data_IF_673188903284
#
_entry.id   IF_673188903284
#
_cell.length_a   1.000
_cell.length_b   1.000
_cell.length_c   1.000
_cell.angle_alpha   90.00
_cell.angle_beta   90.00
_cell.angle_gamma   90.00
#
_symmetry.space_group_name_H-M   'P 1'
#
loop_
_entity.id
_entity.type
_entity.pdbx_description
1 polymer ?
#
# COMPACT_ATOMS: atom_id res chain seq x y z
N UNK A 1 -7.68 6.05 73.54
CA UNK A 1 -7.33 5.70 72.21
C UNK A 1 -6.67 5.82 71.29
N UNK A 2 -5.91 4.84 71.04
CA UNK A 2 -5.06 5.46 69.87
C UNK A 2 -5.46 5.35 68.24
N UNK A 3 -5.00 6.19 67.76
CA UNK A 3 -5.60 5.83 66.29
C UNK A 3 -4.13 5.34 65.41
N UNK A 4 -4.93 4.28 64.65
CA UNK A 4 -3.36 3.10 63.98
C UNK A 4 -3.33 4.49 62.77
N UNK A 5 -2.31 4.93 61.99
CA UNK A 5 -2.49 4.87 60.72
C UNK A 5 -1.82 3.78 60.13
N UNK A 6 -2.65 3.64 59.15
CA UNK A 6 -2.28 2.30 57.69
C UNK A 6 -1.55 3.46 56.65
N UNK A 7 -0.58 3.13 56.97
CA UNK A 7 0.38 4.01 55.54
C UNK A 7 0.15 3.05 54.52
N UNK A 8 -0.82 3.33 53.30
CA UNK A 8 -0.65 2.15 52.49
C UNK A 8 0.76 2.48 51.11
N UNK A 9 1.30 2.20 51.06
CA UNK A 9 2.32 2.06 49.78
C UNK A 9 2.08 1.47 48.75
N UNK A 10 1.71 2.34 48.24
CA UNK A 10 1.48 2.44 46.29
C UNK A 10 2.71 2.00 45.71
N UNK A 11 3.09 0.67 45.66
CA UNK A 11 4.25 0.63 44.44
C UNK A 11 3.23 0.99 43.27
N UNK A 12 3.65 2.24 42.20
CA UNK A 12 3.71 2.62 41.20
C UNK A 12 4.75 1.44 40.26
N UNK A 13 4.30 0.66 39.71
CA UNK A 13 5.04 -0.08 38.51
C UNK A 13 4.96 0.26 37.39
N UNK A 14 5.77 1.67 37.47
CA UNK A 14 5.86 1.97 36.03
C UNK A 14 7.01 0.73 35.02
N UNK A 15 5.70 -0.05 34.03
CA UNK A 15 5.99 -0.56 33.24
C UNK A 15 7.42 0.78 32.27
N UNK A 16 8.14 0.59 32.22
CA UNK A 16 9.02 0.63 31.36
C UNK A 16 9.10 0.09 29.98
N UNK A 17 7.69 0.59 29.36
CA UNK A 17 7.83 -0.49 28.06
C UNK A 17 8.99 -0.27 27.39
N UNK A 18 10.12 -0.92 27.32
CA UNK A 18 11.18 -0.84 26.78
C UNK A 18 10.88 -0.80 25.35
N UNK A 19 11.27 0.40 24.36
CA UNK A 19 10.93 0.46 23.07
C UNK A 19 11.55 -0.65 22.23
N UNK A 20 11.30 -1.63 21.39
CA UNK A 20 10.87 -2.83 21.30
C UNK A 20 12.03 -2.24 19.51
N UNK A 21 13.15 -3.07 20.22
CA UNK A 21 14.50 -2.58 19.40
C UNK A 21 14.47 -3.57 18.13
N UNK A 22 15.04 -3.38 16.95
CA UNK A 22 14.84 -4.47 15.58
C UNK A 22 15.75 -5.26 15.82
N UNK A 23 17.22 -4.69 16.19
CA UNK A 23 17.82 -5.67 16.20
C UNK A 23 17.55 -7.09 17.45
N UNK A 24 16.39 -7.18 18.36
CA UNK A 24 16.42 -8.16 19.12
C UNK A 24 15.47 -9.62 18.64
N UNK A 25 14.76 -9.00 17.40
CA UNK A 25 14.44 -10.30 16.89
C UNK A 25 14.40 -10.56 15.54
N UNK A 26 15.13 -9.45 14.72
CA UNK A 26 15.15 -9.27 12.92
C UNK A 26 16.82 -9.36 12.80
N UNK A 27 17.05 -9.92 11.97
CA UNK A 27 17.96 -9.94 10.95
C UNK A 27 17.80 -8.58 10.07
N UNK A 28 18.57 -7.68 9.47
CA UNK A 28 18.95 -6.90 8.38
C UNK A 28 19.07 -7.74 6.89
N UNK A 29 17.54 -7.82 6.42
CA UNK A 29 17.33 -8.98 5.46
C UNK A 29 15.70 -9.17 5.75
N UNK A 30 15.25 -9.37 4.40
CA UNK A 30 13.20 -9.48 3.92
C UNK A 30 13.35 -10.74 3.95
N UNK A 31 12.20 -10.66 4.78
CA UNK A 31 11.29 -12.41 4.58
C UNK A 31 10.37 -11.54 3.57
N UNK A 32 9.91 -12.07 2.74
CA UNK A 32 8.97 -12.30 1.45
C UNK A 32 8.08 -13.32 1.60
N UNK A 33 6.75 -13.16 1.60
CA UNK A 33 5.52 -13.96 2.25
C UNK A 33 5.01 -13.69 0.60
N UNK A 34 4.60 -15.01 0.21
CA UNK A 34 3.89 -15.41 -1.21
C UNK A 34 2.52 -16.08 -0.56
N UNK A 35 1.65 -15.46 -1.01
CA UNK A 35 0.23 -15.82 -0.67
C UNK A 35 -0.72 -15.71 -1.64
N UNK A 36 -1.42 -16.93 -1.66
CA UNK A 36 -2.44 -16.59 -3.05
C UNK A 36 -3.98 -17.01 -1.84
N UNK A 37 -4.72 -15.37 -2.26
CA UNK A 37 -6.07 -15.30 -1.72
C UNK A 37 -7.03 -16.04 -2.90
N UNK A 38 -8.01 -16.47 -2.69
CA UNK A 38 -8.85 -17.27 -3.29
C UNK A 38 -10.17 -17.42 -3.01
N UNK A 39 -11.22 -17.39 -3.83
CA UNK A 39 -12.71 -17.66 -3.47
C UNK A 39 -13.83 -16.70 -4.18
N UNK A 40 -15.04 -16.35 -3.71
CA UNK A 40 -16.13 -15.90 -4.06
C UNK A 40 -16.76 -14.81 -2.84
N UNK A 41 -17.76 -14.16 -3.33
CA UNK A 41 -18.42 -13.49 -2.17
C UNK A 41 -18.67 -13.84 -1.24
N UNK A 42 -18.72 -15.37 -0.85
CA UNK A 42 -18.94 -16.23 0.40
C UNK A 42 -18.25 -16.83 0.88
N UNK A 43 -17.01 -17.19 0.24
CA UNK A 43 -15.75 -18.08 0.65
C UNK A 43 -14.47 -17.28 0.27
N UNK A 44 -14.03 -17.13 1.52
CA UNK A 44 -12.21 -16.62 1.27
C UNK A 44 -11.42 -17.49 1.75
N UNK A 45 -10.55 -17.74 1.15
CA UNK A 45 -9.28 -18.38 1.54
C UNK A 45 -7.70 -17.85 1.01
N UNK A 46 -6.75 -18.35 1.88
CA UNK A 46 -5.63 -18.06 1.98
C UNK A 46 -4.54 -18.75 2.13
N UNK A 47 -3.87 -18.53 1.25
CA UNK A 47 -2.93 -19.87 1.13
C UNK A 47 -1.22 -19.44 0.81
N UNK A 48 -0.62 -20.56 1.86
CA UNK A 48 0.95 -20.09 1.33
C UNK A 48 1.67 -20.58 0.06
N UNK A 49 2.13 -19.59 -0.64
CA UNK A 49 3.00 -20.51 -1.59
C UNK A 49 4.02 -20.25 -1.50
N UNK A 50 4.96 -19.19 -0.80
CA UNK A 50 6.17 -19.32 -0.92
C UNK A 50 7.27 -18.84 0.18
N UNK A 51 8.15 -18.69 0.39
CA UNK A 51 8.83 -17.75 1.66
C UNK A 51 10.16 -18.07 0.89
N UNK A 52 10.61 -16.53 0.88
CA UNK A 52 11.67 -15.76 0.25
C UNK A 52 12.44 -15.12 1.12
N UNK A 53 13.88 -15.27 0.89
CA UNK A 53 14.31 -14.50 1.54
C UNK A 53 15.63 -13.44 0.85
N UNK A 54 15.33 -12.33 1.07
CA UNK A 54 16.05 -11.38 0.54
C UNK A 54 17.36 -10.86 1.28
N UNK A 55 18.52 -10.68 0.65
CA UNK A 55 19.76 -10.02 1.12
C UNK A 55 19.94 -8.51 2.06
N UNK A 56 18.84 -8.05 2.24
CA UNK A 56 18.60 -6.69 2.84
C UNK A 56 16.97 -6.48 3.54
N UNK A 57 17.18 -5.68 4.54
CA UNK A 57 15.25 -5.15 4.80
C UNK A 57 15.42 -3.76 4.88
N UNK A 58 14.61 -3.11 4.08
CA UNK A 58 14.74 -1.61 3.62
C UNK A 58 13.11 -0.85 4.19
N UNK A 59 12.78 -1.28 4.72
CA UNK A 59 11.42 -1.25 5.77
C UNK A 59 11.65 -0.50 6.93
N UNK A 60 10.53 -0.11 7.79
CA UNK A 60 11.05 0.57 8.77
C UNK A 60 11.87 0.05 9.88
N UNK A 61 12.08 0.37 11.03
CA UNK A 61 13.14 -0.63 11.92
C UNK A 61 12.77 0.06 12.98
N UNK A 62 11.72 0.69 13.66
CA UNK A 62 10.86 1.37 14.98
C UNK A 62 9.27 1.32 14.39
N UNK A 63 8.31 1.62 15.49
CA UNK A 63 7.19 1.19 15.75
C UNK A 63 6.58 0.20 14.70
N UNK A 64 7.68 -0.80 15.34
CA UNK A 64 7.22 -2.22 14.28
C UNK A 64 5.98 -2.74 14.82
N UNK A 65 5.38 -2.85 15.80
CA UNK A 65 3.89 -3.12 16.22
C UNK A 65 2.93 -2.37 15.98
N UNK A 66 2.94 -1.54 15.82
CA UNK A 66 2.32 -0.35 15.24
C UNK A 66 1.79 -0.47 14.11
N UNK A 67 0.56 0.46 13.82
CA UNK A 67 0.05 0.15 12.12
C UNK A 67 -0.31 1.71 11.81
N UNK A 68 -0.22 2.53 11.02
CA UNK A 68 -0.21 3.82 10.50
C UNK A 68 -1.94 4.15 10.04
N UNK A 69 -2.00 2.92 9.37
CA UNK A 69 -3.41 2.97 9.10
C UNK A 69 -4.35 1.40 9.10
N UNK A 70 -5.67 1.17 8.93
CA UNK A 70 -6.03 -0.05 9.20
C UNK A 70 -6.11 -0.93 7.89
N UNK A 71 -6.09 -0.24 6.82
CA UNK A 71 -6.33 -1.26 5.48
C UNK A 71 -7.62 -2.35 5.04
N UNK A 72 -7.87 -3.41 4.40
CA UNK A 72 -8.69 -3.88 4.61
C UNK A 72 -7.86 -5.41 5.00
N UNK A 73 -7.05 -5.55 5.42
CA UNK A 73 -6.20 -6.62 5.68
C UNK A 73 -4.76 -6.10 6.60
N UNK A 74 -4.22 -7.61 7.41
CA UNK A 74 -3.36 -7.46 8.37
C UNK A 74 -2.53 -8.36 8.75
N UNK A 75 -1.25 -8.46 8.64
CA UNK A 75 -0.02 -9.18 9.24
C UNK A 75 -0.12 -8.75 10.33
N UNK A 76 0.66 -10.01 11.70
CA UNK A 76 0.82 -9.60 12.75
C UNK A 76 1.73 -10.78 12.79
N UNK A 77 2.77 -10.52 13.52
CA UNK A 77 3.91 -11.45 13.40
C UNK A 77 4.33 -11.52 14.96
N UNK A 78 4.31 -12.90 15.41
CA UNK A 78 4.48 -13.14 16.95
C UNK A 78 5.82 -13.97 17.58
N UNK A 79 6.48 -13.50 18.00
CA UNK A 79 7.87 -14.55 18.29
C UNK A 79 7.02 -15.50 19.30
N UNK A 80 7.44 -16.72 18.41
CA UNK A 80 7.18 -17.96 19.33
C UNK A 80 7.83 -18.07 21.47
N UNK A 81 8.63 -17.14 21.34
CA UNK A 81 9.91 -17.75 22.75
C UNK A 81 9.02 -17.06 23.88
N UNK A 82 8.05 -15.45 23.31
CA UNK A 82 7.68 -14.42 24.58
C UNK A 82 6.03 -14.47 24.24
N UNK A 83 5.68 -14.72 22.68
CA UNK A 83 4.34 -14.50 22.56
C UNK A 83 4.04 -12.95 21.91
N UNK A 84 5.23 -12.21 22.37
CA UNK A 84 4.79 -11.08 21.78
C UNK A 84 4.70 -10.49 20.68
N UNK A 85 3.83 -9.67 20.45
CA UNK A 85 3.92 -9.16 18.87
C UNK A 85 5.21 -8.13 18.34
N UNK A 86 5.92 -8.75 17.82
CA UNK A 86 7.16 -8.16 17.19
C UNK A 86 6.83 -6.88 15.78
N UNK A 87 6.16 -7.43 14.52
CA UNK A 87 5.78 -6.38 13.36
C UNK A 87 4.42 -6.55 13.39
N UNK A 88 4.15 -5.41 12.57
CA UNK A 88 2.94 -5.49 11.95
C UNK A 88 2.66 -5.08 10.44
N UNK A 89 1.82 -4.92 9.84
CA UNK A 89 1.49 -4.34 8.32
C UNK A 89 0.16 -4.62 7.96
N UNK A 90 0.16 -3.90 7.27
CA UNK A 90 -1.82 -3.36 7.02
C UNK A 90 -1.48 -3.25 5.46
N UNK A 91 -2.58 -3.53 4.79
CA UNK A 91 -2.88 -3.79 3.43
C UNK A 91 -4.15 -3.69 2.93
N UNK A 92 -4.09 -3.58 1.61
CA UNK A 92 -5.32 -3.54 0.76
C UNK A 92 -5.00 -4.62 -0.36
N UNK A 93 -6.12 -5.45 -1.23
CA UNK A 93 -5.77 -6.70 -1.85
C UNK A 93 -6.59 -6.39 -3.58
N UNK A 94 -6.24 -6.40 -4.65
CA UNK A 94 -7.33 -6.57 -5.90
C UNK A 94 -8.32 -7.70 -5.52
N UNK A 95 -7.77 -8.82 -4.90
CA UNK A 95 -9.03 -10.17 -4.36
C UNK A 95 -10.37 -8.98 -3.87
N UNK A 96 -9.96 -8.35 -2.95
CA UNK A 96 -11.08 -7.88 -1.87
C UNK A 96 -11.87 -6.70 -2.51
N UNK A 97 -11.20 -6.11 -4.09
CA UNK A 97 -11.74 -5.00 -4.98
C UNK A 97 -12.54 -6.07 -5.47
N UNK A 98 -12.46 -6.78 -6.16
CA UNK A 98 -12.85 -8.51 -7.15
C UNK A 98 -14.17 -8.75 -6.35
N UNK A 99 -14.26 -8.91 -5.06
CA UNK A 99 -15.08 -9.49 -3.94
C UNK A 99 -16.30 -8.56 -4.13
N UNK A 100 -16.43 -7.40 -4.10
CA UNK A 100 -17.27 -6.19 -4.38
C UNK A 100 -17.82 -6.29 -6.14
N UNK A 101 -17.38 -7.05 -7.01
CA UNK A 101 -18.25 -6.97 -8.47
C UNK A 101 -18.76 -8.35 -8.47
N UNK A 102 -20.18 -7.83 -9.74
CA UNK A 102 -20.89 -9.17 -9.32
C UNK A 102 -20.45 -10.36 -10.17
N UNK A 103 -19.13 -10.44 -10.73
CA UNK A 103 -18.45 -11.72 -11.30
C UNK A 103 -18.33 -12.48 -9.84
N UNK A 104 -17.80 -11.70 -9.20
CA UNK A 104 -17.75 -12.95 -7.40
C UNK A 104 -18.97 -13.22 -7.07
N UNK A 105 -20.06 -13.54 -7.19
CA UNK A 105 -21.30 -13.82 -6.59
C UNK A 105 -21.41 -15.06 -7.93
N UNK A 106 -20.70 -15.24 -9.00
CA UNK A 106 -21.32 -16.35 -9.86
C UNK A 106 -19.35 -17.39 -10.55
N UNK A 107 -18.32 -16.93 -9.59
CA UNK A 107 -17.34 -17.66 -9.79
C UNK A 107 -15.90 -17.38 -9.01
N UNK A 108 -15.66 -18.06 -8.82
CA UNK A 108 -14.35 -18.19 -7.74
C UNK A 108 -13.02 -18.13 -8.65
N UNK A 109 -12.17 -17.39 -7.51
CA UNK A 109 -10.82 -16.41 -8.67
C UNK A 109 -9.58 -16.57 -7.20
N UNK A 110 -8.26 -16.52 -8.28
CA UNK A 110 -7.23 -16.50 -7.67
C UNK A 110 -6.34 -15.51 -7.37
N UNK A 111 -5.71 -14.77 -6.48
CA UNK A 111 -4.96 -13.91 -6.77
C UNK A 111 -3.70 -13.49 -6.17
N UNK A 112 -2.82 -13.62 -6.40
CA UNK A 112 -0.97 -13.62 -5.95
C UNK A 112 -1.39 -11.82 -5.17
N UNK A 113 -0.73 -12.28 -4.34
CA UNK A 113 -0.46 -11.44 -2.95
C UNK A 113 0.77 -11.48 -2.30
N UNK A 114 1.59 -10.32 -2.61
CA UNK A 114 3.02 -10.73 -1.97
C UNK A 114 3.50 -9.64 -0.74
N UNK A 115 4.10 -9.82 0.46
CA UNK A 115 4.51 -9.01 1.22
C UNK A 115 5.49 -9.16 1.79
N UNK A 116 5.82 -7.90 2.20
CA UNK A 116 7.37 -7.53 2.61
C UNK A 116 7.80 -7.65 4.23
N UNK A 117 8.20 -8.33 5.38
CA UNK A 117 8.27 -8.28 6.18
C UNK A 117 9.80 -8.34 6.74
N UNK A 118 10.16 -7.91 8.08
CA UNK A 118 11.70 -8.38 8.83
C UNK A 118 11.75 -9.48 8.74
N UNK A 119 12.95 -10.67 8.30
CA UNK A 119 13.27 -11.93 8.21
C UNK A 119 13.92 -11.77 10.16
N UNK A 120 12.88 -12.35 10.93
CA UNK A 120 12.88 -13.22 12.12
C UNK A 120 14.31 -13.86 12.33
N UNK A 121 15.07 -13.97 13.96
CA UNK A 121 16.19 -14.70 14.13
C UNK A 121 15.36 -16.16 14.78
N UNK A 122 14.44 -16.01 15.20
CA UNK A 122 13.78 -17.19 15.93
C UNK A 122 12.60 -17.52 15.26
N UNK A 123 12.01 -18.44 15.43
CA UNK A 123 10.62 -18.97 14.95
C UNK A 123 9.32 -18.54 15.10
N UNK A 124 9.11 -17.66 14.25
CA UNK A 124 7.77 -16.71 14.36
C UNK A 124 5.94 -17.83 14.01
N UNK A 125 4.89 -16.97 14.48
CA UNK A 125 3.81 -17.28 13.75
C UNK A 125 3.81 -15.97 13.27
N UNK A 126 2.80 -16.30 11.90
CA UNK A 126 2.63 -14.67 11.21
C UNK A 126 0.53 -15.31 11.47
N UNK A 127 0.11 -14.47 11.49
CA UNK A 127 -1.23 -14.27 11.35
C UNK A 127 -1.63 -13.21 10.00
N UNK A 128 -2.10 -13.66 9.24
CA UNK A 128 -3.08 -12.80 8.07
C UNK A 128 -4.31 -12.68 8.36
N UNK A 129 -4.98 -11.65 8.22
CA UNK A 129 -6.58 -11.25 8.24
C UNK A 129 -6.72 -10.33 7.20
N UNK A 130 -7.74 -10.54 7.07
CA UNK A 130 -9.11 -10.51 6.34
C UNK A 130 -10.15 -9.22 6.57
N UNK A 131 -10.71 -8.66 6.17
CA UNK A 131 -11.25 -7.58 6.82
C UNK A 131 -12.64 -7.30 5.84
N UNK A 132 -13.96 -7.30 6.26
CA UNK A 132 -14.76 -6.90 5.60
C UNK A 132 -15.17 -5.03 5.56
N UNK A 133 -16.13 -4.64 4.70
CA UNK A 133 -16.41 -3.29 5.16
C UNK A 133 -17.15 -3.01 6.60
N UNK A 134 -17.43 -3.93 7.63
CA UNK A 134 -17.71 -3.60 8.80
C UNK A 134 -16.45 -4.22 9.84
N UNK A 135 -15.15 -4.00 9.29
CA UNK A 135 -14.30 -4.44 9.93
C UNK A 135 -14.13 -5.54 11.11
N UNK A 136 -14.99 -6.32 10.31
CA UNK A 136 -15.07 -7.64 10.91
C UNK A 136 -13.72 -8.93 9.92
N UNK A 137 -13.06 -9.70 10.84
CA UNK A 137 -12.19 -10.69 10.01
C UNK A 137 -13.45 -11.83 9.33
N UNK A 138 -13.47 -11.73 8.14
CA UNK A 138 -14.01 -12.65 7.34
C UNK A 138 -13.36 -13.64 7.15
N UNK A 139 -11.85 -13.85 7.08
CA UNK A 139 -11.27 -14.95 7.13
C UNK A 139 -9.62 -14.78 7.42
N UNK A 140 -8.94 -15.24 8.08
CA UNK A 140 -7.47 -15.56 8.85
C UNK A 140 -7.16 -16.94 8.77
N UNK A 141 -5.41 -16.91 8.59
CA UNK A 141 -4.55 -17.68 8.50
C UNK A 141 -3.69 -17.80 9.09
N UNK A 142 -3.17 -18.87 10.29
CA UNK A 142 -1.83 -19.02 11.21
C UNK A 142 -0.83 -20.08 10.74
N UNK A 143 0.20 -19.27 10.55
CA UNK A 143 1.03 -20.27 10.26
C UNK A 143 2.38 -20.16 11.14
N UNK A 144 3.43 -21.01 10.77
CA UNK A 144 4.53 -20.84 11.84
C UNK A 144 5.61 -20.39 10.65
N UNK A 145 6.71 -19.85 10.73
CA UNK A 145 8.18 -19.87 10.28
C UNK A 145 8.80 -19.90 11.25
N UNK A 146 9.52 -20.66 10.46
CA UNK A 146 11.25 -21.55 11.15
C UNK A 146 12.25 -20.43 10.16
N UNK A 147 12.93 -19.12 10.72
CA UNK A 147 14.00 -18.86 9.64
C UNK A 147 15.05 -20.29 9.15
N UNK A 148 15.29 -20.93 10.07
CA UNK A 148 15.99 -21.70 9.32
C UNK A 148 15.52 -23.20 8.23
N UNK A 149 14.02 -23.02 8.23
CA UNK A 149 13.75 -23.99 7.18
C UNK A 149 14.33 -23.53 5.78
N UNK A 150 14.62 -24.94 5.14
CA UNK A 150 15.62 -24.81 4.05
C UNK A 150 14.94 -24.75 2.88
N UNK A 151 13.31 -24.99 2.86
CA UNK A 151 12.45 -24.43 1.82
C UNK A 151 12.78 -23.12 1.31
N UNK A 152 12.70 -22.11 2.52
CA UNK A 152 12.70 -20.48 2.28
C UNK A 152 13.58 -20.49 1.53
N UNK A 153 13.43 -19.86 -0.03
CA UNK A 153 14.61 -19.58 -1.12
C UNK A 153 14.87 -18.91 -0.86
N UNK A 154 16.12 -18.20 -1.07
CA UNK A 154 17.30 -17.24 -1.47
C UNK A 154 17.13 -16.70 -3.04
N UNK A 155 16.63 -15.17 -3.17
CA UNK A 155 16.75 -14.61 -4.01
C UNK A 155 17.52 -12.77 -3.88
N UNK A 156 17.54 -12.52 -4.71
CA UNK A 156 18.44 -11.07 -5.10
C UNK A 156 19.84 -10.76 -4.94
N UNK A 157 20.89 -12.28 -4.20
CA UNK A 157 22.15 -12.26 -4.72
C UNK A 157 22.12 -12.23 -5.66
N UNK A 158 21.87 -12.47 -6.62
CA UNK A 158 22.60 -12.65 -8.15
C UNK A 158 21.28 -12.28 -8.95
N UNK A 159 21.88 -11.55 -10.26
CA UNK A 159 20.78 -11.16 -11.30
C UNK A 159 19.49 -10.28 -10.59
N UNK A 160 20.06 -9.37 -10.41
CA UNK A 160 19.31 -8.08 -9.60
C UNK A 160 19.34 -7.33 -11.31
N UNK A 161 18.06 -7.39 -11.36
CA UNK A 161 17.33 -6.38 -12.30
C UNK A 161 18.29 -4.99 -12.55
N UNK A 162 18.68 -4.41 -13.32
CA UNK A 162 19.43 -3.20 -13.76
C UNK A 162 18.45 -2.12 -13.08
N UNK A 163 19.07 -1.05 -12.06
CA UNK A 163 18.17 0.08 -12.23
C UNK A 163 19.44 1.55 -11.81
N UNK A 164 18.40 2.42 -11.72
CA UNK A 164 19.19 3.10 -11.79
C UNK A 164 19.01 4.53 -9.99
N UNK A 165 19.53 5.11 -9.45
CA UNK A 165 19.08 6.04 -8.90
C UNK A 165 18.72 7.29 -8.86
N UNK A 166 17.57 8.11 -9.16
CA UNK A 166 16.94 9.13 -9.09
C UNK A 166 16.83 10.23 -8.42
N UNK A 167 16.82 9.44 -7.18
CA UNK A 167 16.36 10.90 -5.73
C UNK A 167 17.06 10.09 -4.75
N UNK A 168 17.89 10.83 -4.13
CA UNK A 168 18.46 9.82 -2.74
C UNK A 168 17.87 10.94 -1.31
N UNK A 169 17.47 10.39 -0.47
CA UNK A 169 16.78 10.99 0.88
C UNK A 169 18.31 11.80 1.53
N UNK A 170 17.96 12.41 2.53
CA UNK A 170 19.19 13.35 3.04
C UNK A 170 19.72 12.17 4.20
N UNK A 171 18.70 11.21 4.87
CA UNK A 171 19.08 9.94 5.38
C UNK A 171 18.40 8.98 5.37
N UNK A 172 19.21 8.24 4.27
CA UNK A 172 19.24 6.72 3.77
C UNK A 172 18.77 5.36 5.26
N UNK A 173 19.10 5.77 6.15
CA UNK A 173 18.84 4.74 7.46
C UNK A 173 17.06 5.16 7.68
N UNK A 174 16.53 6.33 7.67
CA UNK A 174 14.93 6.32 7.93
C UNK A 174 14.67 7.32 6.64
N UNK A 175 14.18 6.39 5.66
CA UNK A 175 13.67 7.04 4.69
C UNK A 175 12.86 6.09 3.83
N UNK A 176 11.91 6.48 3.09
CA UNK A 176 10.62 5.60 2.42
C UNK A 176 11.70 5.64 0.95
N UNK A 177 11.32 4.31 0.58
CA UNK A 177 11.45 3.81 -0.97
C UNK A 177 10.67 3.45 -1.60
N UNK A 178 10.76 4.17 -2.89
CA UNK A 178 10.12 4.04 -4.21
C UNK A 178 10.51 3.31 -5.21
N UNK A 179 10.19 2.17 -5.84
CA UNK A 179 10.62 1.83 -6.92
C UNK A 179 9.80 1.82 -8.34
N UNK A 180 10.21 2.82 -8.67
CA UNK A 180 10.01 2.85 -10.65
C UNK A 180 9.73 1.67 -10.97
N UNK A 181 8.84 1.00 -11.80
CA UNK A 181 8.68 0.01 -12.38
C UNK A 181 8.45 0.16 -14.08
N UNK A 182 9.72 -0.26 -15.11
CA UNK A 182 9.15 -0.45 -16.39
C UNK A 182 7.85 -1.72 -16.86
N UNK A 183 7.22 -1.52 -17.18
CA UNK A 183 5.89 -2.07 -18.21
C UNK A 183 6.01 -1.89 -19.39
N UNK A 184 5.78 -2.42 -20.58
CA UNK A 184 5.36 -2.22 -21.74
C UNK A 184 6.41 -1.41 -22.46
N UNK A 185 7.93 -1.31 -21.89
CA UNK A 185 8.78 -0.58 -22.54
C UNK A 185 9.61 -1.75 -22.68
N UNK A 186 10.20 -1.79 -24.08
CA UNK A 186 11.30 -2.50 -25.09
C UNK A 186 13.15 -2.10 -24.61
N UNK A 187 14.00 -2.91 -24.49
CA UNK A 187 15.16 -2.19 -24.22
C UNK A 187 15.26 -1.13 -25.15
N UNK A 188 15.10 -0.79 -26.39
CA UNK A 188 15.51 0.25 -27.14
C UNK A 188 14.36 1.63 -26.58
N UNK A 189 13.33 1.03 -25.55
CA UNK A 189 13.02 2.26 -24.93
C UNK A 189 12.63 2.35 -23.87
N UNK A 190 13.99 2.13 -23.22
CA UNK A 190 14.92 2.45 -21.39
C UNK A 190 15.01 3.93 -21.44
N UNK A 191 15.47 4.29 -22.66
CA UNK A 191 15.82 5.92 -22.79
C UNK A 191 14.47 6.51 -22.24
N UNK A 192 13.36 6.49 -23.21
CA UNK A 192 11.98 6.97 -22.67
C UNK A 192 11.19 6.50 -21.43
N UNK A 193 12.10 5.44 -20.83
CA UNK A 193 10.84 4.96 -19.43
C UNK A 193 11.68 6.07 -18.67
N UNK A 194 12.90 6.50 -18.45
CA UNK A 194 13.86 7.04 -17.74
C UNK A 194 13.31 8.77 -17.61
N UNK A 195 13.01 9.21 -18.62
CA UNK A 195 12.67 10.67 -19.03
C UNK A 195 10.97 10.40 -18.19
N UNK A 196 10.44 9.69 -18.71
CA UNK A 196 8.73 8.98 -17.91
C UNK A 196 9.02 9.43 -16.34
N UNK A 197 10.26 8.53 -15.57
CA UNK A 197 10.47 8.51 -14.43
C UNK A 197 10.64 9.93 -13.66
N UNK A 198 11.67 10.42 -14.78
CA UNK A 198 11.75 12.18 -14.56
C UNK A 198 10.81 13.02 -14.29
N UNK A 199 9.61 12.68 -14.77
CA UNK A 199 8.75 13.38 -15.04
C UNK A 199 7.79 13.10 -13.95
N UNK A 200 7.20 11.77 -13.98
CA UNK A 200 6.43 11.41 -12.79
C UNK A 200 7.31 12.01 -11.40
N UNK A 201 8.77 11.73 -11.12
CA UNK A 201 9.15 12.23 -10.12
C UNK A 201 9.27 14.20 -9.67
N UNK A 202 9.09 14.62 -10.88
CA UNK A 202 8.89 15.90 -10.74
C UNK A 202 7.52 15.97 -10.32
N UNK A 203 5.99 15.51 -10.73
CA UNK A 203 5.04 15.62 -10.84
C UNK A 203 4.65 15.51 -9.33
N UNK A 204 5.35 14.22 -8.53
CA UNK A 204 5.11 13.97 -7.08
C UNK A 204 5.58 15.17 -6.41
N UNK A 205 7.32 15.55 -6.45
CA UNK A 205 7.29 16.69 -5.96
C UNK A 205 7.09 17.76 -5.95
N UNK A 206 5.82 17.90 -6.99
CA UNK A 206 5.07 19.32 -7.12
C UNK A 206 4.09 19.65 -5.92
N UNK A 207 3.24 18.02 -5.47
CA UNK A 207 2.19 18.23 -4.64
C UNK A 207 2.83 18.16 -2.96
N UNK A 208 2.55 19.06 -2.11
CA UNK A 208 2.75 19.01 -0.58
C UNK A 208 1.77 17.82 -0.33
N UNK A 209 2.38 17.01 0.75
CA UNK A 209 3.86 17.72 1.39
C UNK A 209 5.16 16.39 1.24
N UNK A 210 4.65 16.50 0.03
CA UNK A 210 5.96 15.44 -1.06
C UNK A 210 6.86 16.12 -1.44
N UNK A 211 6.59 17.64 -1.31
CA UNK A 211 7.69 18.71 -1.78
C UNK A 211 8.31 19.27 -0.97
N UNK A 212 7.95 19.53 0.32
CA UNK A 212 8.50 20.03 1.37
C UNK A 212 9.40 19.23 2.27
N UNK A 213 9.29 17.72 1.88
CA UNK A 213 9.19 16.35 2.70
C UNK A 213 10.20 15.39 1.44
N UNK A 214 10.57 16.00 0.30
CA UNK A 214 11.42 15.17 -0.36
C UNK A 214 12.43 14.55 -0.14
N UNK A 215 12.92 14.80 0.85
CA UNK A 215 14.75 14.80 1.61
C UNK A 215 14.39 13.23 1.99
N UNK A 216 13.36 12.86 2.53
CA UNK A 216 12.56 11.62 2.98
C UNK A 216 12.46 10.48 1.99
N UNK A 217 12.53 10.76 0.75
CA UNK A 217 12.59 9.72 -0.23
C UNK A 217 13.50 9.05 -0.87
N UNK A 218 14.06 8.09 -0.93
CA UNK A 218 14.82 6.88 -2.15
C UNK A 218 14.04 6.81 -2.89
N UNK A 219 14.75 7.08 -4.73
CA UNK A 219 13.51 6.80 -5.81
C UNK A 219 14.62 6.30 -6.54
N UNK A 220 14.47 4.72 -6.81
CA UNK A 220 15.09 4.17 -8.06
C UNK A 220 14.33 3.87 -9.49
N UNK A 221 14.88 3.88 -10.31
CA UNK A 221 14.05 3.53 -11.85
C UNK A 221 15.07 2.11 -11.89
N UNK A 222 13.89 1.06 -11.74
CA UNK A 222 14.09 -0.08 -12.40
C UNK A 222 13.89 -0.93 -13.82
N UNK A 223 15.16 -0.87 -14.47
CA UNK A 223 14.82 -1.23 -16.02
C UNK A 223 14.25 -2.72 -16.01
N UNK A 224 13.14 -2.87 -15.87
CA UNK A 224 12.19 -4.00 -16.88
C UNK A 224 11.69 -4.49 -17.74
N UNK A 225 12.52 -4.84 -18.70
CA UNK A 225 12.59 -5.19 -20.33
C UNK A 225 11.31 -6.00 -20.59
N UNK A 226 10.14 -5.06 -21.44
CA UNK A 226 9.44 -6.51 -22.04
C UNK A 226 9.93 -6.63 -22.95
N UNK A 227 9.11 -7.42 -23.67
CA UNK A 227 9.30 -8.19 -24.92
C UNK A 227 8.62 -7.48 -25.98
N UNK A 228 7.59 -6.90 -25.81
CA UNK A 228 6.57 -6.13 -26.64
C UNK A 228 6.24 -4.78 -26.01
N UNK A 229 6.09 -3.54 -26.82
CA UNK A 229 6.09 -2.09 -26.55
C UNK A 229 4.43 -2.34 -26.23
N UNK A 230 4.20 -1.49 -25.34
CA UNK A 230 2.37 -1.40 -24.78
C UNK A 230 2.01 -2.29 -23.67
N UNK A 231 0.59 -2.55 -23.58
CA UNK A 231 0.22 -3.33 -22.81
C UNK A 231 -0.97 -4.10 -22.94
N UNK A 232 -1.61 -4.87 -22.51
CA UNK A 232 -2.44 -5.85 -23.24
C UNK A 232 -4.30 -4.88 -23.20
N UNK A 233 -5.05 -5.33 -23.84
CA UNK A 233 -6.23 -4.52 -24.06
C UNK A 233 -7.37 -5.35 -24.26
N UNK A 234 -7.83 -6.08 -23.80
CA UNK A 234 -8.65 -7.41 -23.68
C UNK A 234 -10.13 -7.24 -24.80
N UNK A 235 -10.47 -6.10 -24.02
CA UNK A 235 -11.56 -5.73 -25.36
C UNK A 235 -11.37 -5.36 -26.48
N UNK A 236 -10.34 -5.11 -27.00
CA UNK A 236 -9.71 -5.00 -28.25
C UNK A 236 -9.18 -5.78 -28.78
N UNK A 237 -9.32 -7.75 -28.00
CA UNK A 237 -8.30 -8.84 -28.18
C UNK A 237 -6.97 -8.51 -28.20
N UNK A 238 -6.17 -7.40 -27.83
CA UNK A 238 -5.13 -6.81 -27.47
C UNK A 238 -4.37 -7.88 -26.72
N UNK A 239 -3.81 -8.77 -26.82
CA UNK A 239 -2.26 -9.37 -26.05
C UNK A 239 -0.75 -9.24 -26.44
N UNK A 240 -0.55 -8.36 -25.29
CA UNK A 240 1.00 -8.33 -25.29
C UNK A 240 1.62 -9.04 -24.46
N UNK A 241 3.36 -9.49 -24.49
CA UNK A 241 4.36 -10.15 -23.63
C UNK A 241 5.09 -9.28 -23.17
N UNK A 242 4.67 -8.63 -22.16
CA UNK A 242 5.57 -7.55 -20.98
C UNK A 242 6.33 -7.80 -19.86
N UNK A 243 6.92 -7.04 -19.36
CA UNK A 243 7.71 -7.65 -18.19
C UNK A 243 6.55 -7.98 -17.15
N UNK A 244 5.61 -7.59 -17.12
CA UNK A 244 4.49 -8.10 -15.65
C UNK A 244 3.41 -8.13 -16.42
N UNK A 245 3.12 -8.18 -17.20
CA UNK A 245 1.70 -8.72 -18.40
C UNK A 245 0.09 -7.92 -17.62
N UNK A 246 0.85 -6.82 -17.46
CA UNK A 246 0.12 -5.53 -17.08
C UNK A 246 -1.69 -5.94 -18.19
N UNK A 247 -2.73 -5.31 -18.00
CA UNK A 247 -4.11 -5.24 -18.85
C UNK A 247 -4.81 -3.79 -18.27
N UNK A 248 -5.27 -3.70 -19.35
CA UNK A 248 -6.99 -2.48 -18.89
C UNK A 248 -8.10 -3.87 -18.99
N UNK A 249 -8.73 -3.49 -18.81
CA UNK A 249 -10.28 -4.27 -18.50
C UNK A 249 -10.75 -4.96 -17.37
N UNK A 250 -9.75 -4.59 -16.23
CA UNK A 250 -9.50 -5.11 -14.63
C UNK A 250 -11.18 -5.07 -14.44
N UNK A 251 -11.65 -5.88 -14.13
CA UNK A 251 -13.60 -5.90 -13.65
C UNK A 251 -14.13 -5.50 -14.74
N UNK A 252 -13.79 -5.46 -16.11
CA UNK A 252 -14.49 -5.15 -17.38
C UNK A 252 -14.37 -3.14 -17.18
N UNK A 253 -13.90 -2.53 -16.47
CA UNK A 253 -13.32 -1.47 -16.62
C UNK A 253 -12.55 -1.00 -17.32
N UNK A 254 -12.56 -0.39 -18.54
CA UNK A 254 -12.26 0.18 -19.38
C UNK A 254 -10.47 0.94 -19.36
N UNK A 255 -10.40 1.33 -17.61
CA UNK A 255 -9.89 2.49 -17.79
C UNK A 255 -8.84 2.00 -16.10
N UNK A 256 -9.52 0.99 -16.03
CA UNK A 256 -8.36 0.41 -14.72
C UNK A 256 -7.41 -0.69 -15.25
N UNK A 257 -6.15 -0.01 -14.99
CA UNK A 257 -5.19 -0.90 -15.42
C UNK A 257 -4.22 -1.89 -14.14
N UNK A 258 -4.15 -2.67 -14.12
CA UNK A 258 -3.74 -3.67 -13.30
C UNK A 258 -2.57 -4.82 -13.62
N UNK A 259 -2.16 -5.30 -12.57
CA UNK A 259 -0.90 -6.53 -12.88
C UNK A 259 -1.94 -7.76 -12.48
N UNK A 260 -1.66 -9.11 -12.24
CA UNK A 260 -2.15 -10.41 -11.69
C UNK A 260 -0.86 -10.84 -10.97
N UNK A 261 0.29 -10.78 -11.76
CA UNK A 261 1.34 -11.53 -11.38
C UNK A 261 2.80 -11.14 -10.30
N UNK A 262 1.77 -10.65 -8.69
CA UNK A 262 2.86 -10.09 -7.84
C UNK A 262 4.11 -10.62 -7.71
N UNK A 263 4.09 -11.66 -8.21
CA UNK A 263 5.22 -12.75 -7.70
C UNK A 263 6.00 -12.42 -8.22
N UNK A 264 5.85 -12.18 -10.05
CA UNK A 264 7.06 -11.76 -10.93
C UNK A 264 7.27 -10.55 -10.95
N UNK A 265 6.40 -9.64 -10.16
CA UNK A 265 6.50 -8.12 -9.77
C UNK A 265 7.65 -7.92 -8.90
N UNK A 266 7.40 -8.62 -7.80
CA UNK A 266 8.66 -8.49 -6.47
C UNK A 266 9.98 -9.62 -6.68
N UNK A 267 9.75 -10.57 -7.54
CA UNK A 267 11.19 -11.21 -8.49
C UNK A 267 11.97 -10.26 -8.87
N UNK A 268 11.43 -9.56 -9.91
CA UNK A 268 11.95 -8.29 -10.53
C UNK A 268 12.38 -7.44 -9.84
N UNK A 269 12.14 -7.60 -8.46
CA UNK A 269 12.78 -6.50 -7.41
C UNK A 269 13.48 -6.87 -6.89
N UNK A 270 14.03 -8.17 -6.50
CA UNK A 270 14.40 -8.68 -5.74
C UNK A 270 15.91 -8.37 -5.70
N UNK A 271 16.52 -7.68 -4.41
CA UNK A 271 17.98 -7.06 -4.43
C UNK A 271 17.95 -5.99 -4.39
N UNK A 272 17.08 -4.99 -5.29
CA UNK A 272 16.83 -3.36 -5.28
C UNK A 272 16.41 -3.32 -4.01
N UNK A 273 16.80 -1.51 -3.95
CA UNK A 273 15.82 -1.19 -2.46
C UNK A 273 14.96 -0.48 -2.57
N UNK A 274 13.67 -1.56 -2.50
CA UNK A 274 12.29 -0.88 -2.51
C UNK A 274 11.81 -1.13 -1.03
N UNK A 275 10.75 -0.27 -0.89
CA UNK A 275 9.18 -0.44 -0.23
C UNK A 275 7.64 -0.43 -0.98
N UNK A 276 8.09 0.48 -1.32
CA UNK A 276 6.47 0.92 -2.45
C UNK A 276 7.28 1.09 -4.28
N UNK A 277 6.09 0.80 -4.52
CA UNK A 277 6.05 0.11 -6.25
C UNK A 277 4.94 1.41 -7.09
N UNK A 278 5.35 2.02 -8.06
CA UNK A 278 5.24 2.85 -9.34
C UNK A 278 5.63 1.77 -10.32
N UNK A 279 4.32 1.68 -11.10
CA UNK A 279 4.27 0.84 -12.23
C UNK A 279 4.23 1.98 -13.43
N UNK A 280 5.24 2.36 -13.97
CA UNK A 280 4.85 3.21 -15.16
C UNK A 280 4.70 2.13 -16.70
N UNK A 281 3.65 2.58 -16.85
CA UNK A 281 2.88 1.50 -18.33
C UNK A 281 3.11 2.65 -19.50
N UNK A 282 3.98 1.55 -20.51
CA UNK A 282 4.25 2.24 -22.07
C UNK A 282 2.99 2.14 -22.74
N UNK A 283 1.97 3.36 -22.66
CA UNK A 283 0.44 3.36 -23.69
C UNK A 283 0.04 4.69 -23.20
N UNK A 284 -0.38 5.04 -24.82
CA UNK A 284 -1.41 6.33 -24.14
C UNK A 284 -2.97 6.20 -24.33
N UNK A 285 -3.10 4.66 -23.62
CA UNK A 285 -4.34 5.38 -23.52
C UNK A 285 -4.78 5.21 -21.39
N UNK A 286 -5.43 5.71 -21.60
CA UNK A 286 -6.02 6.68 -20.13
C UNK A 286 -6.35 5.17 -18.94
N UNK A 287 -5.72 5.44 -17.91
CA UNK A 287 -5.50 4.27 -17.26
C UNK A 287 -4.79 4.12 -15.99
N UNK A 288 -5.08 4.10 -14.68
CA UNK A 288 -4.44 3.91 -14.25
C UNK A 288 -5.12 2.71 -12.67
N UNK A 289 -4.37 2.66 -11.58
CA UNK A 289 -4.98 1.37 -10.23
C UNK A 289 -4.30 1.96 -9.57
N UNK A 290 -4.48 1.46 -7.95
CA UNK A 290 -3.41 1.89 -6.66
C UNK A 290 -4.01 1.05 -5.56
N UNK A 291 -3.93 0.36 -5.06
CA UNK A 291 -3.52 -0.94 -4.33
C UNK A 291 -2.73 -0.71 -3.15
N UNK A 292 -3.05 -0.34 -1.81
CA UNK A 292 -2.66 -0.01 -0.18
C UNK A 292 -1.59 -0.95 -0.08
N UNK A 293 -0.46 -0.33 0.65
CA UNK A 293 0.85 -0.94 0.74
C UNK A 293 1.47 -2.68 -0.55
N UNK A 294 0.59 -2.39 -2.01
CA UNK A 294 1.17 -3.34 -2.69
C UNK A 294 1.89 -2.46 -3.60
N UNK A 295 0.85 -1.75 -4.47
CA UNK A 295 1.42 -1.29 -5.76
C UNK A 295 0.55 -0.28 -6.69
N UNK A 296 1.07 0.81 -7.63
CA UNK A 296 0.52 1.03 -8.30
C UNK A 296 0.41 1.13 -9.77
N UNK A 297 -0.15 1.69 -10.93
CA UNK A 297 -0.02 1.78 -12.22
C UNK A 297 -0.23 2.70 -12.58
N UNK A 298 0.38 3.38 -13.85
CA UNK A 298 0.08 4.66 -13.80
C UNK A 298 0.36 4.62 -15.54
N UNK A 299 -0.75 4.59 -16.46
CA UNK A 299 -0.09 5.30 -18.22
C UNK A 299 0.47 6.06 -17.98
N UNK A 300 1.64 6.11 -19.53
CA UNK A 300 2.65 7.36 -19.30
C UNK A 300 2.32 8.03 -20.58
N UNK A 301 1.52 8.29 -21.76
CA UNK A 301 2.08 8.29 -23.24
C UNK A 301 1.04 9.43 -23.26
N UNK A 302 -0.55 9.75 -22.43
CA UNK A 302 -1.11 11.18 -22.34
C UNK A 302 -0.99 12.04 -21.24
N UNK A 303 -2.31 13.08 -21.63
CA UNK A 303 -2.48 14.32 -21.07
C UNK A 303 -2.60 14.42 -19.30
N UNK A 304 -2.91 13.37 -19.28
CA UNK A 304 -2.93 12.95 -17.63
C UNK A 304 -2.27 12.37 -17.31
N UNK A 305 -1.24 12.05 -17.69
CA UNK A 305 0.06 11.03 -16.84
C UNK A 305 0.39 11.22 -15.89
N UNK A 306 0.81 12.96 -15.55
CA UNK A 306 1.34 13.32 -14.59
C UNK A 306 0.24 13.41 -13.11
N UNK A 307 -0.97 13.86 -13.68
CA UNK A 307 -2.14 14.23 -12.38
C UNK A 307 -2.34 12.53 -11.73
N UNK A 308 -2.39 11.49 -12.95
CA UNK A 308 -3.01 10.09 -12.23
C UNK A 308 -1.49 9.27 -11.56
N UNK A 309 -0.45 9.67 -12.19
CA UNK A 309 0.50 8.57 -11.38
C UNK A 309 0.53 9.34 -9.55
N UNK A 310 0.18 10.60 -9.38
CA UNK A 310 0.22 11.56 -8.28
C UNK A 310 -1.21 11.10 -7.20
N UNK A 311 -2.17 11.11 -7.91
CA UNK A 311 -3.25 9.96 -7.95
C UNK A 311 -3.54 8.93 -7.15
N UNK A 312 -2.77 7.93 -8.35
CA UNK A 312 -2.43 6.55 -7.85
C UNK A 312 -1.42 6.15 -6.56
N UNK A 313 -0.91 6.98 -6.23
CA UNK A 313 0.34 6.97 -5.48
C UNK A 313 -0.60 7.58 -3.77
N UNK A 314 -1.61 8.09 -4.48
CA UNK A 314 -2.77 8.63 -2.95
C UNK A 314 -3.11 7.45 -2.73
N UNK A 315 -3.36 7.03 -3.22
CA UNK A 315 -3.93 5.53 -2.60
C UNK A 315 -2.93 4.31 -2.30
N UNK A 316 -2.21 4.20 -3.06
CA UNK A 316 -0.94 3.11 -2.38
C UNK A 316 0.12 2.91 -1.60
N UNK A 317 -0.03 4.68 -1.39
CA UNK A 317 1.07 4.91 -0.05
C UNK A 317 0.07 5.38 0.61
N UNK A 318 -0.83 6.19 0.39
CA UNK A 318 -1.39 7.41 1.20
C UNK A 318 -2.81 6.78 2.01
N UNK A 319 -3.22 5.70 1.41
CA UNK A 319 -4.20 4.61 2.08
C UNK A 319 -5.76 5.92 1.74
N UNK A 320 -5.48 6.88 0.83
CA UNK A 320 -6.54 7.96 0.27
C UNK A 320 -7.28 7.19 -0.34
N UNK A 321 -8.79 7.49 -0.11
CA UNK A 321 -9.81 6.90 -0.96
C UNK A 321 -10.13 7.82 -1.66
N UNK A 322 -11.26 7.53 -3.11
CA UNK A 322 -11.67 8.52 -3.89
C UNK A 322 -12.70 9.77 -3.46
N UNK A 323 -12.71 10.77 -3.61
CA UNK A 323 -13.90 11.93 -3.37
C UNK A 323 -14.28 12.23 -4.22
N UNK A 324 -14.45 11.30 -5.63
CA UNK A 324 -15.22 11.41 -6.36
C UNK A 324 -16.90 10.72 -6.04
N UNK A 325 -17.91 11.11 -7.11
CA UNK A 325 -18.90 10.22 -6.95
C UNK A 325 -19.46 10.03 -7.80
N UNK A 326 -20.25 8.96 -8.59
CA UNK A 326 -21.04 8.24 -9.84
C UNK A 326 -22.59 8.39 -9.89
N UNK A 327 -23.03 8.43 -8.60
CA UNK A 327 -24.08 8.46 -8.47
C UNK A 327 -24.97 6.81 -8.58
N UNK A 328 -23.98 5.84 -8.52
CA UNK A 328 -24.29 4.69 -8.39
C UNK A 328 -24.71 4.36 -6.70
N UNK A 329 -25.63 3.73 -6.53
CA UNK A 329 -26.55 2.96 -5.52
C UNK A 329 -25.56 1.89 -4.46
N UNK A 330 -24.37 1.21 -4.68
CA UNK A 330 -24.20 0.37 -4.68
C UNK A 330 -23.12 0.59 -3.47
N UNK A 331 -23.81 0.57 -1.95
CA UNK A 331 -23.06 1.12 -0.98
C UNK A 331 -21.56 0.17 -1.02
N UNK A 332 -20.26 0.76 -0.83
CA UNK A 332 -19.05 0.61 -0.49
C UNK A 332 -19.00 0.58 1.10
N UNK A 333 -19.54 1.57 1.64
CA UNK A 333 -19.60 2.23 3.19
C UNK A 333 -20.94 2.08 3.84
N UNK A 334 -21.10 1.81 4.80
CA UNK A 334 -22.12 1.43 5.92
C UNK A 334 -21.96 2.53 6.52
N UNK A 335 -22.93 3.00 7.18
CA UNK A 335 -23.56 4.19 8.02
C UNK A 335 -23.09 3.87 9.01
N UNK A 336 -23.10 2.38 9.61
CA UNK A 336 -22.50 2.12 11.31
C UNK A 336 -20.93 1.97 11.16
N UNK A 337 -20.54 1.90 9.54
CA UNK A 337 -18.80 1.77 9.99
C UNK A 337 -17.90 2.67 9.31
N UNK A 338 -16.98 3.03 10.20
CA UNK A 338 -16.38 4.18 9.48
C UNK A 338 -14.80 3.73 8.49
N UNK A 339 -14.88 4.64 7.08
CA UNK A 339 -14.09 4.13 6.29
C UNK A 339 -12.74 4.09 7.02
N UNK A 340 -12.12 3.18 6.24
CA UNK A 340 -10.20 3.19 6.97
C UNK A 340 -9.28 4.19 6.59
N UNK A 341 -9.72 4.94 5.44
CA UNK A 341 -9.22 6.00 4.49
C UNK A 341 -9.59 7.37 5.34
N UNK A 342 -8.23 7.96 5.56
CA UNK A 342 -8.12 8.94 6.40
C UNK A 342 -8.81 10.37 5.84
N UNK A 343 -9.10 10.76 4.47
CA UNK A 343 -9.92 11.42 3.78
C UNK A 343 -11.41 11.17 3.63
N UNK A 344 -12.00 9.98 4.04
CA UNK A 344 -13.19 9.79 3.79
C UNK A 344 -13.59 9.48 5.61
N UNK A 345 -14.93 9.66 5.64
CA UNK A 345 -15.61 9.87 7.17
C UNK A 345 -17.43 9.58 6.77
N UNK A 346 -18.35 8.73 7.55
CA UNK A 346 -19.66 8.51 7.33
C UNK A 346 -20.05 9.31 8.26
N UNK A 347 -19.43 9.97 9.43
CA UNK A 347 -19.81 10.80 10.40
C UNK A 347 -20.53 12.04 9.98
N UNK A 348 -20.67 12.81 10.34
CA UNK A 348 -22.09 13.86 9.65
C UNK A 348 -21.63 14.87 11.22
N UNK A 349 -21.96 14.41 12.38
CA UNK A 349 -22.01 14.92 13.55
C UNK A 349 -20.62 15.05 14.55
N UNK A 350 -20.13 13.95 14.78
CA UNK A 350 -19.26 13.92 15.76
C UNK A 350 -18.24 12.90 15.30
N UNK A 351 -17.12 12.83 16.33
CA UNK A 351 -15.81 11.83 15.82
C UNK A 351 -15.14 11.90 14.42
N UNK A 352 -15.57 13.59 13.70
CA UNK A 352 -14.66 13.39 12.36
C UNK A 352 -13.57 13.41 12.47
N UNK A 353 -12.68 12.37 11.49
CA UNK A 353 -11.19 12.20 11.27
C UNK A 353 -10.47 13.91 11.36
N UNK A 354 -11.23 15.04 10.65
CA UNK A 354 -10.70 16.12 10.43
C UNK A 354 -11.02 17.41 11.23
N UNK A 355 -12.04 16.58 12.11
CA UNK A 355 -13.02 18.19 13.06
C UNK A 355 -11.98 19.49 13.67
N UNK A 356 -10.91 18.87 14.37
CA UNK A 356 -9.72 20.16 14.17
C UNK A 356 -9.55 20.99 13.16
N UNK A 357 -9.84 20.56 12.20
CA UNK A 357 -9.13 21.57 10.38
C UNK A 357 -10.69 21.95 10.35
N UNK A 358 -11.85 21.77 10.95
CA UNK A 358 -12.95 22.53 11.05
C UNK A 358 -12.75 23.21 11.28
N UNK A 359 -12.46 23.61 13.16
CA UNK A 359 -12.28 23.75 13.63
C UNK A 359 -11.60 25.22 14.05
N UNK A 360 -10.34 25.00 12.82
CA UNK A 360 -9.75 25.72 12.22
C UNK A 360 -9.98 26.96 11.53
N UNK A 361 -11.30 26.41 10.40
CA UNK A 361 -11.68 26.97 9.25
C UNK A 361 -10.88 26.67 7.95
N UNK A 362 -10.07 25.74 8.25
CA UNK A 362 -9.46 24.93 7.21
C UNK A 362 -9.93 23.80 6.17
N UNK A 363 -10.96 23.18 6.70
CA UNK A 363 -11.47 21.91 6.09
C UNK A 363 -12.92 22.15 6.24
N UNK A 364 -14.27 21.44 5.58
CA UNK A 364 -15.49 21.26 5.89
C UNK A 364 -15.99 20.16 6.40
N UNK A 365 -17.16 19.92 5.71
CA UNK A 365 -17.85 18.32 5.73
C UNK A 365 -18.70 18.69 4.57
N UNK A 366 -18.35 17.99 3.05
CA UNK A 366 -18.84 17.99 2.11
C UNK A 366 -19.41 16.53 1.87
N UNK A 367 -20.77 16.71 1.49
CA UNK A 367 -21.12 15.43 1.27
C UNK A 367 -20.44 14.43 -0.28
N UNK A 368 -20.60 13.60 -0.34
CA UNK A 368 -20.16 12.59 -1.73
C UNK A 368 -18.50 12.40 -1.88
N UNK A 369 -18.66 11.03 -1.91
CA UNK A 369 -17.26 10.52 -2.04
C UNK A 369 -17.27 9.09 -1.66
N UNK A 370 -16.29 8.44 -2.34
CA UNK A 370 -16.38 6.71 -2.19
C UNK A 370 -17.24 6.48 -2.97
N UNK A 371 -17.34 7.17 -4.02
CA UNK A 371 -18.36 6.57 -5.13
C UNK A 371 -19.76 7.45 -5.15
N UNK A 372 -19.65 7.21 -4.07
CA UNK A 372 -21.31 7.81 -3.20
C UNK A 372 -21.49 9.09 -3.28
N UNK A 373 -22.93 9.51 -3.63
CA UNK A 373 -23.51 10.84 -3.56
C UNK A 373 -23.81 11.37 -2.17
N UNK A 374 -24.38 10.10 -1.76
CA UNK A 374 -25.11 10.38 -0.39
C UNK A 374 -24.32 9.26 1.37
N UNK A 375 -24.12 10.23 2.37
CA UNK A 375 -23.78 9.23 2.83
C UNK A 375 -22.23 9.14 3.69
N UNK A 376 -21.60 9.36 2.56
CA UNK A 376 -20.11 9.81 2.82
C UNK A 376 -20.07 11.06 2.77
N UNK A 377 -19.00 11.18 3.38
CA UNK A 377 -18.26 12.79 3.48
C UNK A 377 -16.73 12.88 3.17
N UNK A 378 -16.48 14.44 2.28
CA UNK A 378 -15.07 14.29 2.51
C UNK A 378 -14.40 16.18 3.00
N UNK A 379 -13.48 16.66 3.29
CA UNK A 379 -13.23 17.25 3.55
C UNK A 379 -12.96 18.60 2.89
N UNK A 380 -12.88 18.55 1.34
CA UNK A 380 -12.70 19.57 0.66
C UNK A 380 -13.71 19.86 -0.46
N UNK A 381 -14.01 21.00 -1.24
CA UNK A 381 -14.42 20.52 -2.43
C UNK A 381 -13.55 19.75 -3.28
N UNK A 382 -12.51 20.63 -3.45
CA UNK A 382 -11.53 20.67 -4.48
C UNK A 382 -10.44 19.69 -3.82
N UNK A 383 -9.92 18.99 -4.72
CA UNK A 383 -8.15 17.60 -3.94
C UNK A 383 -7.91 16.72 -5.41
N UNK A 384 -6.93 16.26 -5.45
CA UNK A 384 -6.16 15.49 -6.31
C UNK A 384 -7.00 14.29 -6.30
N UNK A 385 -7.42 13.93 -4.74
CA UNK A 385 -7.85 12.50 -4.98
C UNK A 385 -9.57 12.37 -5.23
N UNK A 386 -9.98 13.66 -6.19
CA UNK A 386 -11.43 14.22 -7.00
C UNK A 386 -11.27 14.28 -7.86
N UNK A 387 -10.36 14.62 -8.61
CA UNK A 387 -10.36 15.61 -9.91
C UNK A 387 -8.83 15.67 -10.33
N UNK A 388 -8.35 14.99 -11.50
CA UNK A 388 -7.07 15.56 -11.80
C UNK A 388 -6.95 16.70 -12.77
N UNK A 389 -7.81 17.89 -12.58
CA UNK A 389 -8.02 18.83 -13.03
C UNK A 389 -7.21 19.63 -11.54
N UNK A 390 -7.30 19.51 -10.29
CA UNK A 390 -7.05 19.89 -9.46
C UNK A 390 -5.07 19.87 -9.06
N UNK A 391 -4.24 21.10 -8.68
CA UNK A 391 -3.24 20.68 -8.89
C UNK A 391 -2.49 20.17 -7.64
N UNK A 392 -3.36 20.51 -6.85
CA UNK A 392 -2.99 19.63 -5.07
C UNK A 392 -3.92 19.00 -4.99
N UNK A 393 -3.16 17.65 -3.70
CA UNK A 393 -4.05 17.25 -2.17
C UNK A 393 -4.78 18.36 -1.43
N UNK A 394 -6.09 17.94 -1.20
CA UNK A 394 -6.89 18.97 -0.16
C UNK A 394 -5.49 18.50 1.34
N UNK A 395 -6.15 19.69 2.29
CA UNK A 395 -5.41 20.10 3.23
C UNK A 395 -5.80 18.55 4.27
N UNK A 396 -6.68 18.08 4.12
CA UNK A 396 -7.07 17.00 4.91
C UNK A 396 -6.23 15.69 4.41
N UNK A 397 -6.14 15.45 3.16
CA UNK A 397 -4.78 14.59 2.16
C UNK A 397 -3.79 14.65 2.82
N UNK A 398 -3.32 16.11 2.63
CA UNK A 398 -1.96 16.94 2.94
C UNK A 398 -1.82 15.94 4.37
N UNK A 399 -2.48 16.37 5.20
CA UNK A 399 -2.01 16.20 6.85
C UNK A 399 -2.42 14.53 7.14
N UNK A 400 -2.85 14.10 6.49
CA UNK A 400 -2.93 12.20 6.41
C UNK A 400 -1.25 11.71 6.01
N UNK A 401 -1.23 12.25 4.59
CA UNK A 401 0.00 11.88 4.07
C UNK A 401 1.32 12.19 5.08
N UNK A 402 1.49 14.06 5.77
CA UNK A 402 2.41 14.13 6.03
C UNK A 402 2.58 12.71 7.72
N UNK A 403 1.56 12.46 8.41
CA UNK A 403 1.28 11.68 9.52
C UNK A 403 1.91 10.20 9.21
N UNK A 404 1.84 9.76 7.66
CA UNK A 404 2.49 8.78 7.36
C UNK A 404 3.84 8.76 7.05
N UNK A 405 4.32 9.98 6.37
CA UNK A 405 5.92 10.13 6.13
C UNK A 405 6.25 9.99 7.58
N UNK A 406 6.31 11.05 8.87
CA UNK A 406 6.44 10.86 10.23
C UNK A 406 6.46 9.51 10.31
N UNK A 407 5.56 8.46 10.20
CA UNK A 407 5.29 7.65 10.84
C UNK A 407 6.48 6.26 10.20
N UNK A 408 6.66 6.57 9.00
CA UNK A 408 8.06 5.55 8.51
C UNK A 408 9.32 6.23 8.67
N UNK A 409 9.78 7.79 8.58
CA UNK A 409 10.72 8.69 8.78
C UNK A 409 11.27 8.84 9.97
N UNK A 410 10.69 8.86 11.07
CA UNK A 410 10.79 9.09 12.57
C UNK A 410 11.12 8.06 13.76
#
# INVERSE_FOLDING_TARGET
MRKLFIISVLWSFALCASAQRFEDYFEDRTLRLDYTFAGDDCLHQIYVDELVSLPRWYGRRERLAELPLKGNGQITMRSKADGMVIYRHSFSTLFQEWLATNEAKHTQKSFENVFLVPFPKDSVEIKVELFDYHDQVVNSLTHTVDPKDILIRKAGERGVTPYDVLHQAADTARCIRIAFVAEGYTADEMGHYLDDCQKAIGSLFNHEPFRSMQDRFNIIAVKSVSQESGTSWPAKGIWKNTALGSHFDTFYSDRYLTTLHLKRLHDLLAGTPYEHIIILVNTEHYGGGGIYNSYNLSYTGGPQFLPVVVHEFGHSFGGLGDEYAYGNDDPMYFDDTEPWEPNLTTKATAFIKWDHLIQKGKAGLIEGGGYLTKGVWRGCENCRMRTNEEPEFCVVCQEALVRLIDFYTR
#
